data_IF_470378373435
#
_entry.id   IF_470378373435
#
_cell.length_a   1.000
_cell.length_b   1.000
_cell.length_c   1.000
_cell.angle_alpha   90.00
_cell.angle_beta   90.00
_cell.angle_gamma   90.00
#
_symmetry.space_group_name_H-M   'P 1'
#
loop_
_entity.id
_entity.type
_entity.pdbx_description
1 polymer ?
#
# COMPACT_ATOMS: atom_id res chain seq x y z
N UNK A 1 -12.39 4.99 -0.91
CA UNK A 1 -12.65 3.79 0.37
C UNK A 1 -12.73 2.81 -0.69
N UNK A 2 -12.07 1.23 -1.14
CA UNK A 2 -12.02 0.42 -1.46
C UNK A 2 -12.67 -0.52 -0.60
N UNK A 3 -13.34 -1.35 -1.19
CA UNK A 3 -14.68 -2.43 -0.83
C UNK A 3 -13.70 -3.98 -0.45
N UNK A 4 -14.10 -4.40 0.41
CA UNK A 4 -13.86 -6.39 0.18
C UNK A 4 -14.18 -7.13 -1.22
N UNK A 5 -13.37 -7.67 -1.84
CA UNK A 5 -13.04 -8.75 -2.43
C UNK A 5 -13.08 -7.56 -3.70
N UNK A 6 -12.76 -6.37 -4.13
CA UNK A 6 -11.98 -5.52 -5.11
C UNK A 6 -10.76 -5.48 -5.45
N UNK A 7 -10.65 -6.02 -6.65
CA UNK A 7 -9.37 -5.69 -7.17
C UNK A 7 -9.09 -4.89 -8.04
N UNK A 8 -7.34 -5.07 -8.22
CA UNK A 8 -6.55 -4.14 -9.12
C UNK A 8 -5.31 -4.85 -8.98
N UNK A 9 -4.51 -4.74 -10.18
CA UNK A 9 -3.34 -5.14 -11.15
C UNK A 9 -3.77 -6.62 -10.80
N UNK A 10 -3.52 -7.62 -9.61
CA UNK A 10 -2.84 -8.27 -9.27
C UNK A 10 -3.56 -8.94 -8.04
N UNK A 11 -4.10 -7.70 -7.20
CA UNK A 11 -4.17 -7.89 -6.17
C UNK A 11 -6.05 -7.82 -5.54
N UNK A 12 -6.23 -8.85 -4.84
CA UNK A 12 -7.60 -8.47 -4.50
C UNK A 12 -7.56 -8.61 -2.72
N UNK A 13 -8.64 -7.37 -2.66
CA UNK A 13 -8.62 -6.54 -1.07
C UNK A 13 -9.16 -7.66 -0.32
N UNK A 14 -8.95 -7.65 0.97
CA UNK A 14 -9.60 -8.81 1.79
C UNK A 14 -10.25 -7.59 3.32
N UNK A 15 -9.63 -6.32 3.17
CA UNK A 15 -10.27 -5.56 4.62
C UNK A 15 -9.38 -4.51 4.46
N UNK A 16 -10.69 -2.95 5.08
CA UNK A 16 -9.11 -2.07 5.93
C UNK A 16 -8.35 -2.28 6.78
N UNK A 17 -7.30 -2.19 7.08
CA UNK A 17 -6.37 -2.18 8.28
C UNK A 17 -6.01 -0.68 8.98
N UNK A 18 -5.97 0.43 8.41
CA UNK A 18 -6.40 1.55 8.74
C UNK A 18 -6.52 2.98 8.02
N UNK A 19 -5.97 4.44 8.33
CA UNK A 19 -5.87 4.90 7.60
C UNK A 19 -4.93 6.09 8.28
N UNK A 20 -4.64 7.24 7.47
CA UNK A 20 -3.73 8.31 7.88
C UNK A 20 -3.42 9.25 6.95
N UNK A 21 -2.80 10.17 7.05
CA UNK A 21 -2.90 11.85 6.69
C UNK A 21 -2.40 11.53 4.98
N UNK A 22 -1.46 10.51 4.32
CA UNK A 22 -1.14 10.04 3.36
C UNK A 22 -2.36 9.39 2.55
N UNK A 23 -2.55 8.44 3.10
CA UNK A 23 -3.59 6.98 2.62
C UNK A 23 -4.28 6.42 3.47
N UNK A 24 -4.50 5.55 2.76
CA UNK A 24 -5.26 4.60 3.61
C UNK A 24 -4.76 2.93 3.36
N UNK A 25 -4.65 2.48 4.19
CA UNK A 25 -3.88 0.90 4.14
C UNK A 25 -4.94 -0.29 4.30
N UNK A 26 -4.71 -1.13 3.35
CA UNK A 26 -5.68 -2.16 3.25
C UNK A 26 -4.69 -3.87 3.32
N UNK A 27 -5.41 -4.70 3.89
CA UNK A 27 -4.81 -6.54 3.58
C UNK A 27 -5.49 -6.58 2.68
N UNK A 28 -4.30 -7.26 1.99
CA UNK A 28 -4.86 -7.89 0.57
C UNK A 28 -4.18 -9.28 0.50
N UNK A 29 -4.57 -9.98 -0.36
CA UNK A 29 -4.30 -11.07 -1.52
C UNK A 29 -3.27 -11.00 -2.47
N UNK A 30 -1.96 -10.95 -2.37
CA UNK A 30 -1.66 -10.84 -3.54
C UNK A 30 -1.13 -12.22 -4.34
N UNK A 31 -2.50 -12.49 -5.71
CA UNK A 31 -2.79 -13.40 -6.09
C UNK A 31 -1.66 -13.78 -7.26
N UNK A 32 -1.01 -13.38 -7.39
CA UNK A 32 0.42 -13.74 -7.91
C UNK A 32 1.61 -14.62 -7.41
N UNK A 33 1.75 -14.36 -6.15
CA UNK A 33 2.76 -14.87 -5.20
C UNK A 33 2.09 -15.67 -3.88
N UNK A 34 0.68 -15.57 -4.00
CA UNK A 34 0.15 -16.53 -3.32
C UNK A 34 0.41 -16.23 -1.90
N UNK A 35 0.23 -14.73 -1.13
CA UNK A 35 0.42 -14.31 -0.34
C UNK A 35 -0.30 -12.84 0.30
N UNK A 36 -0.02 -13.08 1.77
CA UNK A 36 -0.91 -11.73 1.71
C UNK A 36 0.10 -10.44 2.34
N UNK A 37 -0.52 -9.46 1.70
CA UNK A 37 0.03 -8.40 1.81
C UNK A 37 -0.32 -7.11 2.68
N UNK A 38 0.22 -5.85 2.83
CA UNK A 38 -0.48 -4.65 3.37
C UNK A 38 -0.20 -3.52 2.06
N UNK A 39 -1.61 -2.98 1.80
CA UNK A 39 -1.44 -1.97 0.17
C UNK A 39 -1.92 -0.62 0.94
N UNK A 40 -0.74 0.30 0.76
CA UNK A 40 -1.10 1.45 1.16
C UNK A 40 -1.50 2.27 -0.47
N UNK A 41 -3.09 3.10 0.02
CA UNK A 41 -3.29 3.19 -1.25
C UNK A 41 -2.76 4.84 -1.40
N UNK A 42 -2.12 5.60 -2.04
CA UNK A 42 -2.06 6.90 -1.94
C UNK A 42 -3.03 7.57 -1.98
N UNK A 43 -3.52 9.13 -1.83
CA UNK A 43 -4.51 9.88 -1.96
C UNK A 43 -3.92 10.68 -3.23
N UNK A 44 -5.09 11.55 -4.15
CA UNK A 44 -4.09 12.11 -5.10
C UNK A 44 -3.59 13.21 -4.60
N UNK A 45 -3.79 14.31 -3.50
CA UNK A 45 -3.18 15.13 -3.22
C UNK A 45 -1.62 14.95 -3.21
N UNK A 46 -0.86 13.66 -2.84
CA UNK A 46 0.14 13.45 -2.23
C UNK A 46 1.38 12.74 -3.69
N UNK A 47 0.07 12.70 -4.80
CA UNK A 47 0.79 12.27 -6.60
C UNK A 47 0.65 12.81 -7.40
N UNK A 48 -0.33 13.78 -7.35
CA UNK A 48 -0.43 14.87 -8.26
C UNK A 48 0.70 15.76 -8.72
N UNK A 49 1.68 15.74 -7.93
CA UNK A 49 2.81 17.11 -8.13
C UNK A 49 3.89 15.98 -8.52
N UNK A 50 4.74 16.23 -9.39
CA UNK A 50 5.63 15.55 -9.98
C UNK A 50 7.15 15.64 -8.90
N UNK A 51 7.01 16.58 -8.28
CA UNK A 51 8.40 16.32 -6.84
C UNK A 51 7.89 15.85 -6.26
N UNK A 52 6.77 16.08 -5.67
CA UNK A 52 6.21 15.16 -4.23
C UNK A 52 6.34 13.70 -5.34
N UNK A 53 6.13 13.15 -6.63
CA UNK A 53 5.97 11.89 -6.48
C UNK A 53 7.66 11.36 -6.82
N UNK A 54 8.58 12.07 -7.28
CA UNK A 54 10.10 12.16 -7.46
C UNK A 54 10.08 11.91 -5.67
N UNK A 55 10.05 12.54 -4.80
CA UNK A 55 10.70 12.13 -3.66
C UNK A 55 10.03 10.91 -3.10
N UNK A 56 8.58 10.60 -3.24
CA UNK A 56 8.21 9.34 -2.94
C UNK A 56 8.43 8.41 -3.31
N UNK A 57 8.87 8.31 -4.74
CA UNK A 57 9.83 7.02 -5.69
C UNK A 57 10.81 7.21 -4.73
N UNK A 58 11.92 7.99 -4.25
CA UNK A 58 13.22 8.19 -3.68
C UNK A 58 13.11 7.67 -2.10
N UNK A 59 12.12 7.80 -1.57
CA UNK A 59 12.36 7.62 -0.26
C UNK A 59 11.71 6.31 -0.04
N UNK A 60 10.93 5.62 -0.59
CA UNK A 60 10.02 4.40 -1.04
C UNK A 60 11.52 3.02 -1.64
N UNK A 61 11.95 3.70 -3.01
CA UNK A 61 13.18 2.81 -3.23
C UNK A 61 14.75 2.68 -2.01
N UNK A 62 14.40 3.84 -1.40
CA UNK A 62 15.64 3.57 -0.30
C UNK A 62 15.34 2.82 1.03
N UNK A 63 13.97 2.94 1.53
CA UNK A 63 13.23 2.06 2.49
C UNK A 63 13.33 1.01 1.78
N UNK A 64 12.95 0.16 0.46
CA UNK A 64 13.17 -1.05 -0.20
C UNK A 64 14.20 -1.76 0.06
N UNK A 65 15.55 -0.95 0.29
CA UNK A 65 17.09 -1.48 -0.06
C UNK A 65 17.29 -2.23 1.53
N UNK A 66 16.39 -1.07 2.78
CA UNK A 66 16.30 -2.33 4.41
C UNK A 66 15.56 -3.55 4.48
N UNK A 67 16.66 -4.47 4.96
CA UNK A 67 16.03 -5.98 5.02
C UNK A 67 16.36 -5.93 6.53
N UNK A 68 15.78 -6.23 7.73
CA UNK A 68 16.05 -5.95 8.89
C UNK A 68 14.43 -6.96 9.90
N UNK A 69 14.88 -7.51 11.02
CA UNK A 69 13.48 -7.83 11.32
C UNK A 69 12.55 -7.19 12.07
N UNK A 70 13.27 -6.39 12.20
CA UNK A 70 12.80 -5.56 13.05
C UNK A 70 11.82 -4.29 12.52
N UNK A 71 12.22 -4.32 11.01
CA UNK A 71 11.85 -3.20 10.16
C UNK A 71 10.93 -3.67 8.75
N UNK A 72 9.74 -3.30 8.43
CA UNK A 72 8.94 -3.87 7.69
C UNK A 72 9.50 -3.85 6.49
N UNK A 73 9.15 -4.45 5.90
CA UNK A 73 9.54 -4.64 3.80
C UNK A 73 8.73 -4.11 3.25
N UNK A 74 9.15 -3.18 2.16
CA UNK A 74 8.26 -2.62 1.60
C UNK A 74 8.67 -3.32 -0.27
N UNK A 75 7.63 -3.94 -0.37
CA UNK A 75 8.27 -5.08 -1.47
C UNK A 75 8.14 -4.08 -2.77
N UNK A 76 7.11 -3.16 -3.51
CA UNK A 76 7.30 -2.35 -4.16
C UNK A 76 6.66 -1.14 -4.55
N UNK A 77 6.15 -0.33 -5.22
CA UNK A 77 5.54 0.85 -5.50
C UNK A 77 5.01 0.89 -6.67
N UNK A 78 3.76 0.28 -7.37
CA UNK A 78 3.13 0.70 -8.61
C UNK A 78 2.03 1.52 -9.09
N UNK A 79 1.27 1.75 -10.09
CA UNK A 79 -0.28 1.86 -10.30
C UNK A 79 -0.78 0.89 -10.64
N UNK A 80 -2.27 1.11 -10.92
CA UNK A 80 -3.38 0.10 -11.40
C UNK A 80 -4.29 0.66 -11.75
N UNK A 81 -4.74 0.06 -12.53
CA UNK A 81 -6.70 0.88 -12.79
C UNK A 81 -7.26 -0.25 -11.53
N UNK A 82 -8.13 0.76 -10.95
CA UNK A 82 -9.33 0.05 -10.17
C UNK A 82 -10.35 -1.25 -11.06
N UNK A 83 -10.70 -1.93 -11.17
CA UNK A 83 -11.59 -2.96 -11.60
C UNK A 83 -12.88 -2.29 -12.01
N UNK A 84 -13.42 -1.70 -10.44
CA UNK A 84 -14.84 -1.26 -10.07
C UNK A 84 -15.15 0.06 -10.73
N UNK A 85 -14.09 0.72 -10.47
CA UNK A 85 -14.23 2.50 -10.72
C UNK A 85 -13.18 3.22 -11.70
N UNK A 86 -13.00 2.10 -12.46
CA UNK A 86 -11.76 2.50 -13.33
C UNK A 86 -11.03 3.61 -13.12
N UNK A 87 -10.68 4.00 -11.66
CA UNK A 87 -9.51 4.79 -11.36
C UNK A 87 -8.16 4.66 -11.76
N UNK A 88 -7.20 4.98 -12.23
CA UNK A 88 -5.85 4.74 -11.65
C UNK A 88 -5.62 5.12 -9.97
N UNK A 89 -4.77 4.08 -9.36
CA UNK A 89 -4.57 3.50 -8.27
C UNK A 89 -3.18 3.73 -8.21
N UNK A 90 -2.68 4.91 -7.06
CA UNK A 90 -1.52 4.49 -6.81
C UNK A 90 -1.05 3.48 -5.77
N UNK A 91 -0.33 2.56 -5.40
CA UNK A 91 0.06 2.13 -3.89
C UNK A 91 1.30 1.34 -3.85
N UNK A 92 1.89 1.12 -2.55
CA UNK A 92 3.00 0.89 -2.08
C UNK A 92 2.66 -0.29 -1.38
N UNK A 93 3.18 -1.41 -1.89
CA UNK A 93 3.07 -2.65 -1.47
C UNK A 93 4.59 -3.02 -0.20
N UNK A 94 4.01 -3.60 0.46
CA UNK A 94 4.29 -4.01 1.75
C UNK A 94 4.53 -5.09 2.75
N UNK A 95 5.00 -5.78 3.57
CA UNK A 95 5.04 -7.13 4.52
C UNK A 95 3.89 -6.76 5.12
N UNK A 96 2.98 -7.73 5.26
CA UNK A 96 1.91 -7.72 6.10
C UNK A 96 2.03 -8.29 7.49
N UNK A 97 2.08 -7.30 8.60
CA UNK A 97 2.17 -7.95 9.96
C UNK A 97 1.22 -8.02 10.62
N UNK A 98 1.06 -8.83 11.10
CA UNK A 98 -0.10 -9.24 12.33
C UNK A 98 -0.06 -8.91 13.51
N UNK A 99 -1.00 -7.45 13.58
CA UNK A 99 -0.21 -7.27 14.88
C UNK A 99 -1.36 -5.45 15.00
N UNK A 100 -0.78 -4.90 16.36
CA UNK A 100 -1.48 -3.80 16.59
C UNK A 100 -0.74 -2.47 16.60
N UNK A 101 -0.99 -1.37 16.22
CA UNK A 101 0.13 -0.11 16.29
C UNK A 101 0.41 0.17 17.73
N UNK A 102 1.32 0.57 18.21
CA UNK A 102 1.32 1.12 19.67
C UNK A 102 0.74 2.09 20.16
N UNK A 103 0.30 3.19 19.29
CA UNK A 103 -1.03 4.61 18.90
C UNK A 103 -2.13 3.35 19.61
N UNK A 104 -2.65 2.35 19.12
CA UNK A 104 -3.96 1.88 19.85
C UNK A 104 -3.81 0.81 21.40
N UNK A 105 -2.45 1.22 21.78
CA UNK A 105 -2.46 1.02 23.50
C UNK A 105 -2.29 2.30 23.93
N UNK A 106 -2.26 3.25 23.82
CA UNK A 106 -1.99 4.99 24.22
C UNK A 106 -2.89 5.81 24.43
#
# INVERSE_FOLDING_TARGET
MLDADQSFGHFRIIKKLGEGGMGEVYLAEDQKLNRKVALKILRPAFIDDADRLQRLNREARTAAQITHPNVMAIYDIDSAKDEKSGKELRYIVMEYVSGESLTDFL
#
